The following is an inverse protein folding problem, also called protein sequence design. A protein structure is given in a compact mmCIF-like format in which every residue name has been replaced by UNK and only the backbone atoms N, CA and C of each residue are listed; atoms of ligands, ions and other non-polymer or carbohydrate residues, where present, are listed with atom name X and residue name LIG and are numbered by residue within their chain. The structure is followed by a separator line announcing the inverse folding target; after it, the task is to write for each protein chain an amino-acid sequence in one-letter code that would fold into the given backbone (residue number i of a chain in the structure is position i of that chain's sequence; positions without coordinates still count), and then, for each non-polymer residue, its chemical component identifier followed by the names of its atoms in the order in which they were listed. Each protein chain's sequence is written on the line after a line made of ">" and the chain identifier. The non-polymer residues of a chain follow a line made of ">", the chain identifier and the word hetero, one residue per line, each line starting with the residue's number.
data_IF_435478270449
#
_entry.id   IF_435478270449
#
_cell.length_a   1.000
_cell.length_b   1.000
_cell.length_c   1.000
_cell.angle_alpha   90.00
_cell.angle_beta   90.00
_cell.angle_gamma   90.00
#
_symmetry.space_group_name_H-M   'P 1'
#
loop_
_entity.id
_entity.type
_entity.pdbx_description
1 polymer ?
#
# COMPACT_ATOMS: atom_id res chain seq x y z
N UNK A 1 17.14 -1.56 0.72
CA UNK A 1 16.49 -2.38 -0.25
C UNK A 1 15.58 -3.23 -0.04
N UNK A 2 14.16 -3.18 -0.96
CA UNK A 2 13.34 -3.89 -0.52
C UNK A 2 13.55 -5.72 -0.93
N UNK A 3 12.84 -6.23 -0.37
CA UNK A 3 12.94 -7.97 0.00
C UNK A 3 12.78 -8.47 -1.09
N UNK A 4 12.17 -7.91 -2.71
CA UNK A 4 11.37 -8.47 -3.77
C UNK A 4 11.70 -7.39 -4.75
N UNK A 5 12.09 -7.74 -6.42
CA UNK A 5 12.04 -7.14 -7.24
C UNK A 5 11.11 -6.20 -7.70
N UNK A 6 10.77 -5.29 -7.50
CA UNK A 6 9.76 -3.93 -7.65
C UNK A 6 9.69 -3.45 -9.03
N UNK A 7 10.70 -3.62 -9.93
CA UNK A 7 10.82 -3.37 -11.23
C UNK A 7 9.61 -4.06 -12.05
N UNK A 8 9.10 -5.39 -11.25
CA UNK A 8 8.02 -5.94 -12.44
C UNK A 8 6.83 -5.54 -12.19
N UNK A 9 6.57 -4.49 -11.39
CA UNK A 9 5.23 -3.85 -11.31
C UNK A 9 5.43 -2.26 -11.44
N UNK A 10 6.48 -1.82 -10.84
CA UNK A 10 6.60 -0.61 -11.14
C UNK A 10 5.81 -0.15 -12.73
N UNK A 11 5.24 0.71 -12.68
CA UNK A 11 4.58 1.49 -14.35
C UNK A 11 3.47 0.20 -14.28
N UNK A 12 3.17 -0.39 -13.82
CA UNK A 12 2.47 -1.27 -14.45
C UNK A 12 0.63 -0.77 -13.61
N UNK A 13 -0.59 -1.19 -14.09
CA UNK A 13 -1.82 -0.65 -13.78
C UNK A 13 -2.37 -1.98 -12.72
N UNK A 14 -3.29 -1.22 -11.72
CA UNK A 14 -3.55 -2.33 -10.64
C UNK A 14 -4.73 -2.76 -11.63
N UNK A 15 -5.05 -3.87 -11.36
CA UNK A 15 -6.67 -4.24 -12.21
C UNK A 15 -7.46 -4.69 -10.57
N UNK A 16 -7.16 -5.20 -9.58
CA UNK A 16 -8.04 -5.40 -8.74
C UNK A 16 -7.25 -5.21 -7.66
N UNK A 17 -8.12 -4.83 -5.79
CA UNK A 17 -7.60 -4.69 -4.98
C UNK A 17 -8.61 -6.01 -3.64
N UNK A 18 -8.24 -6.85 -3.12
CA UNK A 18 -8.76 -7.48 -2.38
C UNK A 18 -8.15 -7.49 -1.02
N UNK A 19 -9.02 -7.73 -0.01
CA UNK A 19 -8.47 -7.94 1.52
C UNK A 19 -8.98 -8.94 2.26
N UNK A 20 -8.71 -9.33 3.50
CA UNK A 20 -8.89 -10.37 4.32
C UNK A 20 -9.51 -9.58 5.17
N UNK A 21 -10.32 -10.01 6.25
CA UNK A 21 -11.04 -9.65 7.52
C UNK A 21 -11.05 -7.79 7.33
N UNK A 22 -11.74 -7.60 6.59
CA UNK A 22 -11.56 -5.84 6.31
C UNK A 22 -12.69 -5.40 7.30
N UNK A 23 -12.08 -3.89 8.06
CA UNK A 23 -12.75 -4.05 8.92
C UNK A 23 -12.82 -1.96 8.80
N UNK A 24 -13.93 -1.52 8.04
CA UNK A 24 -14.04 0.02 7.96
C UNK A 24 -14.20 0.77 9.30
N UNK A 25 -13.10 1.89 9.74
CA UNK A 25 -12.92 2.31 11.17
C UNK A 25 -13.64 4.04 10.92
N UNK A 26 -14.60 4.58 11.75
CA UNK A 26 -15.68 5.97 11.84
C UNK A 26 -14.66 7.07 11.21
N UNK A 27 -13.19 6.75 10.91
CA UNK A 27 -12.45 7.96 10.31
C UNK A 27 -12.66 7.81 8.50
N UNK A 28 -12.91 6.18 8.37
CA UNK A 28 -12.95 6.36 6.43
C UNK A 28 -11.44 5.67 6.67
N UNK A 29 -10.61 5.46 7.62
CA UNK A 29 -9.53 4.39 7.12
C UNK A 29 -10.15 2.87 7.51
N UNK A 30 -9.17 1.88 7.19
CA UNK A 30 -9.78 0.47 7.49
C UNK A 30 -8.63 -0.43 7.90
N UNK A 31 -8.99 -1.13 8.55
CA UNK A 31 -7.86 -2.36 8.94
C UNK A 31 -8.25 -3.40 8.19
N UNK A 32 -7.23 -4.58 7.81
CA UNK A 32 -7.19 -5.61 7.31
C UNK A 32 -6.16 -6.80 7.50
N UNK A 33 -6.26 -7.85 7.59
CA UNK A 33 -4.68 -8.81 8.30
C UNK A 33 -4.44 -9.09 7.06
N UNK A 34 -4.28 -8.54 6.29
CA UNK A 34 -3.92 -9.25 4.31
C UNK A 34 -4.69 -7.85 3.44
N UNK A 35 -3.85 -7.73 2.37
CA UNK A 35 -4.37 -7.19 1.57
C UNK A 35 -3.37 -7.76 -0.08
N UNK A 36 -4.00 -7.81 -1.06
CA UNK A 36 -3.52 -8.04 -2.16
C UNK A 36 -3.98 -6.99 -3.17
N UNK A 37 -2.83 -6.23 -3.94
CA UNK A 37 -2.89 -5.82 -5.28
C UNK A 37 -2.57 -6.51 -6.35
N UNK A 38 -3.77 -6.80 -7.21
CA UNK A 38 -2.97 -7.16 -8.36
C UNK A 38 -2.96 -6.11 -9.67
N UNK A 39 -1.92 -6.54 -10.10
CA UNK A 39 -1.02 -5.83 -11.03
C UNK A 39 -0.56 -6.21 -12.18
N UNK A 40 -1.05 -6.19 -13.29
CA UNK A 40 -1.40 -6.93 -14.53
C UNK A 40 -1.10 -7.89 -14.38
N UNK A 41 0.40 -8.63 -14.44
CA UNK A 41 0.94 -10.14 -14.61
C UNK A 41 1.35 -10.10 -13.31
N UNK A 42 0.88 -10.11 -11.91
CA UNK A 42 1.53 -10.35 -10.36
C UNK A 42 0.63 -9.44 -9.62
N UNK A 43 0.78 -10.11 -8.24
CA UNK A 43 0.11 -9.60 -7.41
C UNK A 43 1.16 -9.11 -6.32
N UNK A 44 1.18 -8.24 -5.34
CA UNK A 44 1.98 -7.45 -5.08
C UNK A 44 0.93 -7.60 -3.21
N UNK A 45 1.68 -8.37 -2.33
CA UNK A 45 0.84 -8.69 -1.40
C UNK A 45 1.56 -8.30 0.06
N UNK A 46 0.74 -7.95 0.83
CA UNK A 46 1.15 -7.20 2.00
C UNK A 46 -0.01 -8.15 3.21
N UNK A 47 1.24 -8.91 4.46
CA UNK A 47 0.04 -9.35 5.26
C UNK A 47 1.35 -8.90 6.87
N UNK A 48 0.53 -9.21 8.03
CA UNK A 48 1.32 -8.42 8.89
C UNK A 48 1.47 -10.22 10.03
N UNK A 49 2.85 -9.95 10.64
CA UNK A 49 2.88 -10.98 11.51
C UNK A 49 2.56 -10.93 12.72
N UNK A 50 1.52 -11.40 13.63
CA UNK A 50 0.82 -11.18 14.07
C UNK A 50 1.48 -11.17 15.76
N UNK A 51 2.62 -11.18 15.65
CA UNK A 51 3.92 -11.72 17.18
C UNK A 51 4.75 -10.23 17.43
N UNK A 52 4.56 -9.96 15.94
CA UNK A 52 5.63 -8.86 16.34
C UNK A 52 5.04 -7.71 15.26
N UNK A 53 3.93 -7.80 15.22
CA UNK A 53 3.49 -6.26 13.70
C UNK A 53 3.92 -6.20 12.92
N UNK A 54 5.11 -7.01 12.38
CA UNK A 54 6.11 -6.64 11.24
C UNK A 54 5.12 -6.68 9.76
N UNK A 55 5.20 -5.89 8.98
CA UNK A 55 4.81 -6.22 7.72
C UNK A 55 5.59 -7.18 6.90
N UNK A 56 4.65 -7.92 6.14
CA UNK A 56 5.49 -9.09 5.16
C UNK A 56 5.07 -8.46 3.89
N UNK A 57 6.03 -8.40 2.82
CA UNK A 57 5.66 -7.73 1.85
C UNK A 57 6.23 -8.50 0.81
N UNK A 58 5.52 -9.17 -0.03
CA UNK A 58 5.86 -10.41 -1.09
C UNK A 58 4.94 -10.05 -2.49
N UNK A 59 5.87 -10.36 -3.35
CA UNK A 59 5.34 -10.28 -4.56
C UNK A 59 5.17 -11.78 -5.51
N UNK A 60 3.62 -11.99 -5.77
CA UNK A 60 3.58 -13.71 -6.11
C UNK A 60 3.15 -13.63 -7.62
N UNK A 61 2.84 -14.64 -8.27
CA UNK A 61 2.18 -14.48 -9.64
C UNK A 61 0.61 -14.06 -9.02
N UNK A 62 -0.09 -13.64 -9.77
CA UNK A 62 -1.61 -13.54 -9.80
C UNK A 62 -2.40 -14.78 -9.62
N UNK A 63 -3.52 -14.54 -8.79
CA UNK A 63 -4.20 -15.62 -8.34
C UNK A 63 -4.79 -16.13 -9.28
N UNK A 64 -4.67 -17.67 -9.48
CA UNK A 64 -5.60 -18.05 -10.39
C UNK A 64 -7.04 -18.19 -10.12
N UNK A 65 -7.29 -18.20 -9.05
CA UNK A 65 -8.51 -18.39 -8.16
C UNK A 65 -8.41 -17.26 -6.90
N UNK A 66 -9.20 -15.96 -6.84
CA UNK A 66 -9.16 -15.69 -5.69
C UNK A 66 -9.73 -16.44 -4.13
N UNK A 67 -8.68 -16.24 -3.03
CA UNK A 67 -9.01 -17.67 -2.08
C UNK A 67 -10.12 -16.32 -1.70
N UNK A 68 -11.45 -17.59 -1.06
CA UNK A 68 -12.14 -17.28 -0.72
C UNK A 68 -12.48 -16.82 0.61
N UNK A 69 -11.44 -16.24 1.53
CA UNK A 69 -10.70 -15.53 2.46
C UNK A 69 -10.95 -13.93 2.35
N UNK A 70 -10.58 -13.70 0.87
CA UNK A 70 -10.41 -12.66 0.33
C UNK A 70 -11.54 -11.90 -0.24
N UNK A 71 -12.14 -10.90 -0.03
CA UNK A 71 -12.97 -10.44 -0.38
C UNK A 71 -12.46 -8.97 -1.37
N UNK A 72 -13.02 -8.68 -2.77
CA UNK A 72 -12.93 -7.62 -3.43
C UNK A 72 -13.13 -6.04 -2.46
N UNK A 73 -12.02 -4.86 -2.65
CA UNK A 73 -12.34 -3.70 -1.62
C UNK A 73 -12.16 -2.79 -2.47
N UNK A 74 -12.65 -2.51 -3.92
CA UNK A 74 -11.90 -2.04 -4.84
C UNK A 74 -12.45 -0.35 -4.67
N UNK A 75 -13.56 -0.36 -3.71
CA UNK A 75 -14.41 0.43 -3.23
C UNK A 75 -13.87 1.49 -2.25
N UNK A 76 -12.95 0.56 -1.47
CA UNK A 76 -12.66 1.53 -0.33
C UNK A 76 -11.29 2.14 -0.66
N UNK A 77 -10.94 1.72 -1.95
CA UNK A 77 -9.10 2.13 -2.34
C UNK A 77 -9.45 2.91 -3.58
N UNK A 78 -9.16 4.07 -3.83
CA UNK A 78 -8.94 4.52 -5.81
C UNK A 78 -7.53 4.03 -6.37
N UNK A 79 -7.48 3.02 -6.50
CA UNK A 79 -5.96 2.13 -7.18
C UNK A 79 -6.43 1.59 -8.66
N UNK A 80 -7.76 1.09 -8.09
CA UNK A 80 -7.96 0.57 -9.72
C UNK A 80 -7.96 1.52 -11.35
N UNK A 81 -7.14 0.99 -12.45
CA UNK A 81 -6.69 1.69 -13.07
C UNK A 81 -5.91 2.84 -13.15
N UNK A 82 -5.09 2.92 -11.56
CA UNK A 82 -4.11 3.95 -11.88
C UNK A 82 -2.66 2.83 -11.76
N UNK A 83 -1.56 3.51 -12.13
CA UNK A 83 -0.34 2.80 -11.93
C UNK A 83 0.63 2.80 -11.24
N UNK A 84 1.11 1.53 -10.99
CA UNK A 84 2.41 2.04 -9.48
C UNK A 84 3.20 2.63 -9.81
N UNK A 85 3.22 3.55 -9.12
CA UNK A 85 4.71 4.47 -8.63
C UNK A 85 6.14 4.50 -8.28
N UNK A 86 6.78 4.82 -7.16
CA UNK A 86 7.35 4.75 -6.53
C UNK A 86 7.12 4.41 -4.91
N UNK A 87 7.65 3.27 -4.29
CA UNK A 87 7.27 3.04 -2.97
C UNK A 87 8.74 3.52 -1.84
N UNK A 88 8.11 2.91 -0.81
CA UNK A 88 8.97 3.57 0.63
C UNK A 88 8.74 2.28 1.33
N UNK A 89 9.82 2.24 2.29
CA UNK A 89 9.19 1.30 3.64
C UNK A 89 9.76 1.80 4.58
N UNK A 90 9.31 1.60 5.59
CA UNK A 90 10.03 2.49 7.04
C UNK A 90 10.79 1.03 7.75
N UNK A 91 11.03 1.15 8.64
CA UNK A 91 11.20 -0.04 9.57
C UNK A 91 11.80 0.82 11.07
N UNK A 92 10.99 0.08 12.17
CA UNK A 92 11.29 0.41 13.51
C UNK A 92 12.61 0.29 13.77
N UNK A 93 12.67 0.64 15.24
CA UNK A 93 13.86 0.59 15.84
C UNK A 93 14.13 -0.93 15.90
N UNK A 94 13.88 -1.83 16.18
CA UNK A 94 13.96 -3.97 15.99
C UNK A 94 14.82 -4.06 14.46
N UNK A 95 14.09 -3.14 13.72
CA UNK A 95 14.75 -3.55 11.79
C UNK A 95 13.24 -4.00 11.47
N UNK A 96 12.48 -4.22 11.72
CA UNK A 96 11.23 -4.87 11.02
C UNK A 96 10.64 -3.84 10.82
N UNK A 97 10.22 -4.45 9.42
CA UNK A 97 9.22 -3.53 8.04
C UNK A 97 8.19 -3.00 9.21
N UNK A 98 7.31 -2.18 9.47
CA UNK A 98 6.71 -1.27 10.22
C UNK A 98 5.39 -0.69 9.35
N UNK A 99 5.76 -0.11 8.13
CA UNK A 99 4.94 0.35 7.14
C UNK A 99 5.67 0.34 5.77
N UNK A 100 4.62 0.45 4.86
CA UNK A 100 5.16 0.28 3.44
C UNK A 100 4.03 1.45 2.67
N UNK A 101 4.78 2.28 1.42
CA UNK A 101 3.76 3.37 1.21
C UNK A 101 4.14 3.45 -0.13
N UNK A 102 2.67 3.83 -0.96
CA UNK A 102 3.02 3.59 -2.21
C UNK A 102 2.46 4.91 -3.10
N UNK A 103 2.83 5.38 -3.96
CA UNK A 103 2.54 6.40 -4.94
C UNK A 103 1.51 5.92 -6.04
N UNK A 104 0.66 6.32 -6.58
CA UNK A 104 -0.23 5.87 -7.69
C UNK A 104 -0.43 7.25 -8.78
N UNK A 105 0.11 6.99 -10.16
CA UNK A 105 0.01 7.89 -11.16
C UNK A 105 -1.27 7.50 -12.08
N UNK A 106 -2.11 8.56 -12.65
CA UNK A 106 -2.73 8.38 -13.73
C UNK A 106 -2.09 7.58 -14.92
N UNK A 107 -1.46 8.42 -15.53
CA UNK A 107 -0.64 7.79 -16.96
C UNK A 107 0.81 7.79 -16.97
N UNK A 108 1.73 8.26 -15.24
CA UNK A 108 3.34 8.88 -15.53
C UNK A 108 3.27 7.44 -14.64
N UNK A 109 4.16 6.60 -14.92
CA UNK A 109 4.66 5.65 -14.03
C UNK A 109 5.35 6.34 -12.58
N UNK A 110 6.08 7.58 -13.26
CA UNK A 110 7.09 8.19 -12.21
C UNK A 110 6.14 8.97 -11.12
N UNK A 111 5.33 8.10 -10.48
CA UNK A 111 4.12 9.20 -9.89
C UNK A 111 5.27 8.93 -8.35
N UNK A 112 5.76 10.08 -7.53
CA UNK A 112 6.53 10.14 -6.76
C UNK A 112 5.71 10.56 -5.53
N UNK A 113 4.61 11.30 -5.26
CA UNK A 113 4.05 11.41 -4.34
C UNK A 113 3.13 10.18 -3.46
N UNK A 114 3.74 9.98 -2.16
CA UNK A 114 2.64 8.68 -1.70
C UNK A 114 1.44 9.28 -1.53
N UNK A 115 0.36 8.36 -1.90
CA UNK A 115 -0.59 7.95 -2.08
C UNK A 115 -1.59 7.42 -1.07
N UNK A 116 -0.41 6.23 -0.61
CA UNK A 116 -1.33 5.25 0.66
C UNK A 116 -0.43 5.12 1.54
N UNK A 117 -0.85 4.86 2.78
CA UNK A 117 0.35 3.79 3.46
C UNK A 117 -0.20 2.49 4.18
N UNK A 118 0.42 1.64 4.40
CA UNK A 118 -0.04 0.91 5.05
C UNK A 118 1.18 0.30 6.23
N UNK A 119 0.55 0.46 7.62
CA UNK A 119 0.92 0.41 8.88
C UNK A 119 0.53 -1.07 9.26
N UNK A 120 1.93 -1.90 9.54
CA UNK A 120 1.43 -3.36 10.61
C UNK A 120 1.70 -2.87 12.15
N UNK A 121 0.23 -2.76 12.75
CA UNK A 121 0.00 -2.34 13.96
C UNK A 121 -1.23 -2.98 14.88
N UNK A 122 -1.08 -3.58 15.80
CA UNK A 122 -2.03 -4.51 16.73
C UNK A 122 -2.70 -5.54 15.99
N UNK A 123 -1.30 -6.30 15.54
CA UNK A 123 -1.60 -7.30 14.58
C UNK A 123 -2.71 -7.33 13.28
N UNK A 124 -2.59 -5.95 12.75
CA UNK A 124 -3.54 -5.49 11.49
C UNK A 124 -2.55 -4.49 10.82
N UNK A 125 -2.88 -4.71 9.52
CA UNK A 125 -2.44 -3.88 8.63
C UNK A 125 -3.39 -2.42 8.35
N UNK A 126 -3.22 -1.67 9.54
CA UNK A 126 -4.07 -0.09 9.35
C UNK A 126 -3.70 0.40 7.81
N UNK A 127 -4.38 0.84 7.00
CA UNK A 127 -4.53 1.73 5.69
C UNK A 127 -4.64 3.23 5.40
N UNK A 128 -3.98 3.93 5.31
CA UNK A 128 -4.27 5.37 5.44
C UNK A 128 -4.23 6.08 3.98
N UNK A 129 -5.22 6.73 3.98
CA UNK A 129 -4.69 8.11 2.67
C UNK A 129 -3.68 9.36 3.12
N UNK A 130 -2.95 9.10 1.88
CA UNK A 130 -1.82 9.52 2.43
C UNK A 130 -2.08 11.21 1.66
N UNK A 131 -2.31 12.63 2.34
CA UNK A 131 -2.41 14.12 1.65
C UNK A 131 -1.37 14.89 1.82
N UNK A 132 -0.83 15.62 0.96
CA UNK A 132 0.43 16.48 0.88
C UNK A 132 -0.05 17.29 1.62
N UNK A 133 0.49 17.94 2.87
CA UNK A 133 0.18 18.81 3.55
C UNK A 133 0.77 20.22 2.74
N UNK A 134 -0.32 21.28 2.25
CA UNK A 134 -0.14 22.37 1.97
C UNK A 134 0.16 23.18 3.14
N UNK A 135 1.61 23.33 3.36
CA UNK A 135 2.27 24.62 4.08
C UNK A 135 2.08 25.91 3.96
N UNK A 136 1.29 26.65 4.44
CA UNK A 136 0.88 27.96 4.17
C UNK A 136 2.27 28.88 4.05
N UNK A 137 1.82 29.37 2.67
CA UNK A 137 2.79 30.26 2.44
C UNK A 137 3.72 31.18 2.77
N UNK A 138 4.34 30.96 4.03
CA UNK A 138 5.30 31.39 4.63
C UNK A 138 5.95 32.19 4.07
N UNK A 139 5.53 33.79 4.21
CA UNK A 139 6.27 35.07 3.55
C UNK A 139 7.72 34.62 3.35
N UNK A 140 8.22 34.26 2.88
CA UNK A 140 10.02 34.03 2.62
C UNK A 140 10.62 35.41 2.70
N UNK A 141 10.70 35.71 4.23
CA UNK A 141 11.90 37.03 4.74
C UNK A 141 13.29 36.15 4.41
N UNK A 142 14.18 36.25 2.85
CA UNK A 142 14.64 35.96 2.52
C UNK A 142 15.97 36.97 3.55
N UNK A 143 16.81 36.49 4.19
CA UNK A 143 18.36 36.89 4.10
C UNK A 143 18.82 37.12 2.47
#
# INVERSE_FOLDING_TARGET
>A
MLKFDYEKIHGKNITEVHGENVRVMNDGSFECDRIVIDVATAALELSVNIDTDELIIELHEPYENTPGTLSNINDYLNFVGRKLGWVWTAKNYRGYDDAFMLALGEAVPDALDPAYAFVGAGSSICVYSVTPLKLPETNRLRP
#
